data_IF_895094557153
#
_entry.id   IF_895094557153
#
_cell.length_a   1.000
_cell.length_b   1.000
_cell.length_c   1.000
_cell.angle_alpha   90.00
_cell.angle_beta   90.00
_cell.angle_gamma   90.00
#
_symmetry.space_group_name_H-M   'P 1'
#
loop_
_entity.id
_entity.type
_entity.pdbx_description
1 polymer ?
#
# COMPACT_ATOMS: atom_id res chain seq x y z
N UNK A 1 -16.16 7.34 -4.14
CA UNK A 1 -15.60 5.62 -3.52
C UNK A 1 -16.32 5.81 -1.96
N UNK A 2 -16.80 4.49 -1.93
CA UNK A 2 -17.62 4.64 -0.87
C UNK A 2 -17.48 4.91 1.19
N UNK A 3 -16.23 4.72 0.50
CA UNK A 3 -15.43 4.86 1.78
C UNK A 3 -15.31 6.39 2.69
N UNK A 4 -14.65 7.32 0.90
CA UNK A 4 -15.13 8.94 1.30
C UNK A 4 -16.21 9.20 1.91
N UNK A 5 -17.74 8.88 1.28
CA UNK A 5 -18.80 9.21 1.85
C UNK A 5 -19.04 8.77 3.85
N UNK A 6 -18.93 7.74 3.89
CA UNK A 6 -18.76 7.28 4.98
C UNK A 6 -18.15 7.86 6.24
N UNK A 7 -16.74 8.31 5.97
CA UNK A 7 -15.97 8.85 6.73
C UNK A 7 -16.66 10.58 6.96
N UNK A 8 -17.00 11.54 6.01
CA UNK A 8 -17.37 12.24 5.83
C UNK A 8 -18.88 12.41 7.08
N UNK A 9 -19.51 11.09 6.78
CA UNK A 9 -21.02 11.23 7.81
C UNK A 9 -20.02 10.66 9.43
N UNK A 10 -19.57 9.99 9.48
CA UNK A 10 -18.92 9.86 10.45
C UNK A 10 -18.11 10.95 11.37
N UNK A 11 -17.54 11.80 10.66
CA UNK A 11 -16.55 13.02 11.00
C UNK A 11 -18.11 14.31 11.26
N UNK A 12 -18.99 14.47 10.69
CA UNK A 12 -19.87 14.59 11.36
C UNK A 12 -21.08 14.56 12.45
N UNK A 13 -20.84 13.43 12.87
CA UNK A 13 -21.52 12.82 13.45
C UNK A 13 -20.85 13.22 15.25
N UNK A 14 -19.54 12.84 14.79
CA UNK A 14 -18.11 12.67 16.23
C UNK A 14 -18.04 14.69 16.29
N UNK A 15 -18.47 15.19 15.31
CA UNK A 15 -18.41 16.81 15.33
C UNK A 15 -19.71 17.07 16.02
N UNK A 16 -21.07 16.62 15.80
CA UNK A 16 -22.13 17.11 17.08
C UNK A 16 -22.00 16.69 18.24
N UNK A 17 -21.41 15.27 18.17
CA UNK A 17 -20.94 15.01 19.83
C UNK A 17 -20.26 15.57 20.51
N UNK A 18 -19.11 15.81 20.08
CA UNK A 18 -18.26 17.26 20.72
C UNK A 18 -18.44 18.44 20.75
N UNK A 19 -19.63 18.91 20.33
CA UNK A 19 -19.79 20.19 20.69
C UNK A 19 -21.02 20.18 21.34
N UNK A 20 -21.72 18.80 21.95
CA UNK A 20 -22.63 18.67 22.76
C UNK A 20 -21.61 18.26 24.17
N UNK A 21 -20.92 17.63 23.90
CA UNK A 21 -20.01 16.89 25.19
C UNK A 21 -18.81 17.56 24.96
N UNK A 22 -18.33 18.90 25.12
CA UNK A 22 -16.81 18.90 24.67
C UNK A 22 -16.00 18.93 25.82
N UNK A 23 -16.23 18.19 26.85
CA UNK A 23 -15.19 17.51 27.82
C UNK A 23 -15.36 16.11 27.76
N UNK A 24 -15.92 15.00 26.91
CA UNK A 24 -16.04 14.12 26.22
C UNK A 24 -14.19 13.31 25.24
N UNK A 25 -13.12 13.19 25.81
CA UNK A 25 -11.98 12.75 25.52
C UNK A 25 -11.82 11.91 24.76
N UNK A 26 -12.92 11.04 24.54
CA UNK A 26 -12.80 9.64 23.32
C UNK A 26 -13.60 10.27 22.17
N UNK A 27 -14.76 11.31 22.43
CA UNK A 27 -15.46 11.66 21.30
C UNK A 27 -14.42 12.68 20.51
N UNK A 28 -13.71 13.62 21.13
CA UNK A 28 -12.67 14.48 20.49
C UNK A 28 -11.54 13.73 20.22
N UNK A 29 -11.39 12.76 20.41
CA UNK A 29 -10.15 11.91 20.10
C UNK A 29 -10.50 11.26 18.30
N UNK A 30 -12.10 10.66 18.15
CA UNK A 30 -12.40 10.31 17.18
C UNK A 30 -12.91 10.93 15.96
N UNK A 31 -13.17 12.62 16.43
CA UNK A 31 -13.48 13.48 15.69
C UNK A 31 -12.04 14.10 15.33
N UNK A 32 -11.16 14.50 15.73
CA UNK A 32 -9.82 15.07 15.31
C UNK A 32 -9.08 13.59 14.11
N UNK A 33 -9.51 11.94 14.34
CA UNK A 33 -8.57 10.67 13.51
C UNK A 33 -9.39 11.08 12.30
N UNK A 34 -10.98 11.18 12.15
CA UNK A 34 -11.57 10.82 11.47
C UNK A 34 -11.63 12.37 9.95
N UNK A 35 -11.59 13.63 10.71
CA UNK A 35 -10.94 15.05 10.14
C UNK A 35 -10.08 15.17 9.56
N UNK A 36 -9.01 14.18 10.02
CA UNK A 36 -7.36 14.20 9.69
C UNK A 36 -7.31 13.61 8.41
N UNK A 37 -7.93 11.79 8.55
CA UNK A 37 -8.35 11.52 7.20
C UNK A 37 -9.11 12.10 6.20
N UNK A 38 -10.02 12.92 6.41
CA UNK A 38 -10.85 13.47 5.59
C UNK A 38 -10.39 14.76 4.83
N UNK A 39 -8.96 15.47 5.60
CA UNK A 39 -8.38 16.05 4.84
C UNK A 39 -7.41 15.70 3.89
N UNK A 40 -7.04 14.69 4.64
CA UNK A 40 -5.85 13.84 3.71
C UNK A 40 -6.70 13.40 2.52
N UNK A 41 -7.86 12.79 2.50
CA UNK A 41 -8.25 12.27 1.09
C UNK A 41 -8.97 13.21 0.43
N UNK A 42 -8.96 14.92 0.82
CA UNK A 42 -9.36 15.78 0.02
C UNK A 42 -8.41 16.71 -0.34
N UNK A 43 -7.40 16.16 0.08
CA UNK A 43 -5.69 16.71 -0.61
C UNK A 43 -5.37 16.06 -1.79
N UNK A 44 -5.55 14.76 -1.48
CA UNK A 44 -5.16 13.44 -2.61
C UNK A 44 -5.95 13.52 -3.57
N UNK A 45 -7.28 14.14 -3.45
CA UNK A 45 -8.47 14.25 -4.50
C UNK A 45 -8.13 15.79 -5.53
N UNK A 46 -7.66 16.44 -4.60
CA UNK A 46 -7.24 17.69 -5.49
C UNK A 46 -5.70 18.03 -6.09
N UNK A 47 -4.94 17.23 -5.60
CA UNK A 47 -3.72 16.94 -6.34
C UNK A 47 -3.68 15.93 -7.26
N UNK A 48 -4.26 14.92 -7.72
CA UNK A 48 -4.73 14.00 -8.69
C UNK A 48 -5.04 14.53 -9.76
N UNK A 49 -3.34 14.47 -11.17
CA UNK A 49 -3.65 14.58 -12.39
C UNK A 49 -4.04 14.02 -13.32
N UNK A 50 -4.34 14.56 -14.05
CA UNK A 50 -4.74 13.41 -15.54
C UNK A 50 -3.28 12.80 -16.14
N UNK A 51 -2.19 12.96 -15.50
CA UNK A 51 -1.58 12.29 -15.73
C UNK A 51 -1.23 10.57 -15.88
N UNK A 52 -0.51 10.09 -16.61
CA UNK A 52 -0.77 8.67 -16.41
C UNK A 52 -0.34 7.81 -14.76
N UNK A 53 -0.97 7.21 -14.28
CA UNK A 53 -1.02 6.11 -13.16
C UNK A 53 0.22 5.56 -13.41
N UNK A 54 1.63 5.90 -13.16
CA UNK A 54 2.93 5.40 -12.64
C UNK A 54 2.99 5.07 -10.92
N UNK A 55 3.33 4.14 -11.38
CA UNK A 55 3.68 3.23 -9.50
C UNK A 55 4.53 4.75 -8.84
N UNK A 56 4.38 4.80 -7.70
CA UNK A 56 5.54 5.75 -6.89
C UNK A 56 6.98 4.48 -7.46
N UNK A 57 6.74 3.26 -7.12
CA UNK A 57 7.51 2.73 -7.61
C UNK A 57 8.64 2.90 -8.82
N UNK A 58 7.89 3.49 -9.58
CA UNK A 58 8.39 3.41 -11.09
C UNK A 58 9.42 4.70 -11.49
N UNK A 59 8.55 5.36 -10.36
CA UNK A 59 9.76 6.77 -9.98
C UNK A 59 10.80 7.21 -8.85
N UNK A 60 10.63 5.63 -7.91
CA UNK A 60 12.29 5.92 -7.30
C UNK A 60 13.36 4.99 -8.44
N UNK A 61 14.57 5.82 -7.58
CA UNK A 61 15.73 5.20 -8.11
C UNK A 61 16.38 4.31 -6.52
N UNK A 62 15.73 3.10 -7.12
CA UNK A 62 16.07 1.95 -6.36
C UNK A 62 17.27 1.92 -6.56
N UNK A 63 18.62 1.88 -7.31
CA UNK A 63 19.10 0.98 -7.60
C UNK A 63 20.57 2.42 -6.53
N UNK A 64 19.88 3.67 -6.73
CA UNK A 64 20.86 4.69 -5.60
C UNK A 64 20.77 4.34 -4.26
N UNK A 65 19.92 3.38 -3.81
CA UNK A 65 19.73 2.89 -2.17
C UNK A 65 20.75 2.04 -1.37
N UNK A 66 21.40 2.48 -0.69
CA UNK A 66 22.70 1.43 0.18
C UNK A 66 21.70 0.79 0.78
N UNK A 67 22.10 -0.26 1.43
CA UNK A 67 21.64 -1.51 2.91
C UNK A 67 23.12 -1.14 2.85
N UNK A 68 22.63 -0.91 4.40
CA UNK A 68 24.58 -0.52 5.28
C UNK A 68 24.66 -2.13 5.65
N UNK A 69 25.91 -2.25 5.63
CA UNK A 69 26.58 -3.55 6.17
C UNK A 69 26.49 -4.40 6.94
N UNK A 70 25.81 -3.54 7.88
CA UNK A 70 25.00 -4.29 9.59
C UNK A 70 23.76 -4.76 8.64
N UNK A 71 22.93 -4.69 7.74
CA UNK A 71 22.17 -5.95 7.39
C UNK A 71 22.37 -7.09 7.21
N UNK A 72 22.01 -8.04 8.23
CA UNK A 72 22.02 -9.57 7.88
C UNK A 72 20.74 -9.95 7.52
N UNK A 73 19.87 -9.31 6.90
CA UNK A 73 18.48 -9.71 6.38
C UNK A 73 18.93 -10.21 5.19
N UNK A 74 17.87 -11.00 4.69
CA UNK A 74 17.68 -11.67 3.41
C UNK A 74 17.63 -10.48 2.41
N UNK A 75 18.80 -10.62 1.16
CA UNK A 75 19.21 -10.22 0.03
C UNK A 75 18.48 -10.28 -1.36
N UNK A 76 17.87 -9.74 -2.00
CA UNK A 76 17.84 -10.43 -3.09
C UNK A 76 19.32 -10.57 -4.18
N UNK A 77 19.42 -11.47 -5.14
CA UNK A 77 20.67 -11.54 -5.66
C UNK A 77 20.10 -11.93 -7.14
N UNK A 78 20.87 -10.66 -8.57
CA UNK A 78 20.72 -10.41 -9.28
C UNK A 78 19.10 -10.14 -9.65
N UNK A 79 18.51 -9.47 -8.63
CA UNK A 79 17.09 -8.74 -9.01
C UNK A 79 15.97 -10.18 -9.13
N UNK A 80 16.51 -11.15 -8.38
CA UNK A 80 15.77 -12.05 -8.61
C UNK A 80 15.09 -12.73 -7.15
N UNK A 81 13.68 -13.47 -7.05
CA UNK A 81 13.43 -13.78 -6.21
C UNK A 81 13.38 -15.44 -6.27
N UNK A 82 14.90 -15.68 -5.48
CA UNK A 82 14.94 -17.12 -5.74
C UNK A 82 14.70 -17.86 -3.82
N UNK A 83 14.37 -19.07 -4.04
CA UNK A 83 14.27 -20.52 -2.98
C UNK A 83 14.77 -19.81 -1.68
N UNK A 84 16.09 -19.60 -1.94
CA UNK A 84 17.07 -19.06 -0.60
C UNK A 84 16.50 -18.04 -0.08
N UNK A 85 16.35 -16.91 -1.16
CA UNK A 85 15.68 -15.55 -0.68
C UNK A 85 14.39 -16.11 0.15
N UNK A 86 13.77 -16.18 -0.46
CA UNK A 86 12.07 -16.82 0.21
C UNK A 86 11.99 -17.75 1.65
N UNK A 87 13.23 -18.75 1.72
CA UNK A 87 13.26 -19.48 3.05
C UNK A 87 13.49 -18.30 3.66
N UNK A 88 14.54 -17.75 3.94
CA UNK A 88 15.17 -16.65 4.26
C UNK A 88 14.24 -15.92 5.00
N UNK A 89 13.59 -15.01 3.78
CA UNK A 89 12.25 -14.28 4.54
C UNK A 89 10.89 -14.81 5.28
N UNK A 90 11.11 -15.72 4.97
CA UNK A 90 9.78 -16.62 6.13
C UNK A 90 10.70 -16.37 7.37
N UNK A 91 11.61 -17.09 7.54
CA UNK A 91 11.87 -17.14 9.09
C UNK A 91 12.38 -15.39 9.89
N UNK A 92 13.23 -14.80 9.05
CA UNK A 92 13.00 -13.37 9.24
C UNK A 92 11.87 -12.46 10.02
N UNK A 93 10.45 -12.77 8.98
CA UNK A 93 9.47 -12.32 9.82
C UNK A 93 9.02 -13.56 10.73
N UNK A 94 9.13 -14.85 10.47
CA UNK A 94 9.25 -15.36 11.86
C UNK A 94 9.64 -14.45 13.09
N UNK A 95 10.67 -14.25 13.08
CA UNK A 95 11.26 -14.02 14.15
C UNK A 95 11.38 -12.19 14.32
N UNK A 96 9.63 -11.86 13.65
CA UNK A 96 9.67 -10.23 13.86
C UNK A 96 10.23 -9.21 13.32
N UNK A 97 11.16 -9.68 12.64
CA UNK A 97 12.49 -8.27 11.76
C UNK A 97 12.20 -7.86 10.71
N UNK A 98 12.44 -6.69 10.42
CA UNK A 98 11.52 -5.54 9.54
C UNK A 98 12.55 -6.37 7.97
N UNK A 99 12.02 -6.35 6.71
CA UNK A 99 13.13 -6.54 5.94
C UNK A 99 13.30 -4.89 5.65
N UNK A 100 14.81 -4.87 4.43
CA UNK A 100 15.14 -3.54 4.25
C UNK A 100 14.47 -3.07 2.95
N UNK A 101 14.09 -1.92 2.76
CA UNK A 101 13.43 -0.88 2.46
C UNK A 101 14.10 -1.30 1.16
N UNK A 102 14.74 -1.26 0.53
CA UNK A 102 15.34 -1.42 -0.76
C UNK A 102 14.92 -2.70 -1.13
N UNK A 103 14.86 -4.12 0.11
CA UNK A 103 14.43 -5.23 -0.61
C UNK A 103 13.38 -5.58 -1.09
N UNK A 104 12.10 -4.83 -0.24
CA UNK A 104 10.57 -4.22 -0.41
C UNK A 104 10.59 -3.70 -1.69
N UNK A 105 11.17 -2.86 -1.84
CA UNK A 105 10.80 -2.23 -3.28
C UNK A 105 10.99 -3.12 -4.19
N UNK A 106 12.20 -3.61 -4.66
CA UNK A 106 12.82 -4.49 -5.79
C UNK A 106 11.56 -5.79 -5.25
N UNK A 107 10.83 -6.17 -4.96
CA UNK A 107 9.57 -7.13 -4.94
C UNK A 107 8.98 -6.79 -5.02
N UNK A 108 8.36 -5.42 -4.88
CA UNK A 108 7.21 -4.83 -5.46
C UNK A 108 7.02 -4.52 -6.95
N UNK A 109 8.28 -3.57 -7.55
CA UNK A 109 8.61 -3.88 -8.63
C UNK A 109 8.55 -4.59 -9.44
N UNK A 110 9.49 -5.93 -9.61
CA UNK A 110 9.38 -6.89 -9.72
C UNK A 110 7.32 -7.92 -9.62
N UNK A 111 6.85 -7.53 -8.48
CA UNK A 111 5.61 -8.41 -8.68
C UNK A 111 4.72 -6.84 -9.66
N UNK A 112 5.27 -5.57 -9.97
CA UNK A 112 4.14 -4.64 -10.72
C UNK A 112 5.12 -5.08 -11.76
N UNK A 113 6.03 -5.67 -12.80
CA UNK A 113 6.15 -5.62 -13.73
C UNK A 113 5.14 -6.87 -14.50
N UNK A 114 3.87 -6.31 -14.96
CA UNK A 114 2.67 -7.11 -15.51
C UNK A 114 4.29 -7.71 -17.19
N UNK A 115 4.50 -8.86 -16.87
CA UNK A 115 5.20 -9.45 -18.29
C UNK A 115 4.44 -8.59 -19.64
N UNK A 116 5.15 -8.40 -20.47
CA UNK A 116 4.26 -7.69 -22.21
C UNK A 116 4.03 -9.13 -22.80
N UNK A 117 4.57 -10.03 -22.47
CA UNK A 117 4.40 -11.19 -23.32
C UNK A 117 3.12 -12.16 -23.02
N UNK A 118 1.76 -11.95 -21.92
CA UNK A 118 0.83 -12.50 -21.85
C UNK A 118 -0.76 -12.31 -22.59
N UNK A 119 -0.57 -11.93 -24.50
CA UNK A 119 -1.59 -11.84 -25.10
C UNK A 119 -2.63 -13.02 -24.64
N UNK A 120 -3.73 -11.65 -24.09
CA UNK A 120 -5.42 -12.39 -24.44
C UNK A 120 -6.04 -13.73 -23.66
N UNK A 121 -6.48 -13.23 -22.82
CA UNK A 121 -7.42 -13.82 -22.04
C UNK A 121 -8.40 -14.22 -22.88
N UNK A 122 -8.77 -15.10 -23.87
CA UNK A 122 -10.22 -15.56 -24.54
C UNK A 122 -10.40 -16.04 -23.40
N UNK A 123 -12.13 -15.25 -23.45
CA UNK A 123 -12.98 -16.28 -23.23
C UNK A 123 -13.34 -17.44 -23.88
N UNK A 124 -12.58 -18.67 -23.74
CA UNK A 124 -13.59 -19.68 -24.01
C UNK A 124 -14.85 -20.10 -23.53
N UNK A 125 -15.95 -19.24 -23.80
CA UNK A 125 -16.84 -19.55 -23.29
C UNK A 125 -17.32 -21.66 -23.94
N UNK A 126 -16.56 -22.11 -22.59
CA UNK A 126 -17.22 -23.79 -23.03
C UNK A 126 -18.54 -24.12 -22.60
N UNK A 127 -19.28 -24.00 -24.02
CA UNK A 127 -20.58 -24.81 -24.03
C UNK A 127 -20.56 -26.07 -23.52
N UNK A 128 -21.31 -25.94 -22.62
CA UNK A 128 -21.75 -27.70 -21.96
C UNK A 128 -23.34 -27.94 -22.57
N UNK A 129 -22.40 -28.98 -23.33
CA UNK A 129 -23.70 -29.78 -23.80
C UNK A 129 -24.49 -31.22 -23.39
N UNK A 130 -25.54 -31.13 -23.53
CA UNK A 130 -26.56 -31.75 -22.99
C UNK A 130 -26.08 -33.58 -23.52
#
# INVERSE_FOLDING_TARGET
SLQCVKLGRATARWWWVVKVKPHDKDAKMKYQECNKIVKQKAFERAIVGDDHKRSVVDSLDIESMTIEDEYSGPRLQDDKVTITFMKGLMQWYKDQKKLHRKCTYQVMHLSGTRHPGTLGWHHSTASWGH
#
